data_IF_049799481183
#
_entry.id   IF_049799481183
#
_cell.length_a   1.000
_cell.length_b   1.000
_cell.length_c   1.000
_cell.angle_alpha   90.00
_cell.angle_beta   90.00
_cell.angle_gamma   90.00
#
_symmetry.space_group_name_H-M   'P 1'
#
loop_
_entity.id
_entity.type
_entity.pdbx_description
1 polymer ?
#
# COMPACT_ATOMS: atom_id res chain seq x y z
N UNK A 1 -8.11 -1.78 10.80
CA UNK A 1 -9.54 -1.15 9.70
C UNK A 1 -10.72 -0.85 10.67
N UNK A 2 -11.44 -1.56 11.59
CA UNK A 2 -12.62 -1.57 12.23
C UNK A 2 -12.66 -0.27 13.39
N UNK A 3 -11.27 0.41 14.00
CA UNK A 3 -11.28 1.33 14.75
C UNK A 3 -12.38 2.39 13.92
N UNK A 4 -12.86 3.54 15.37
CA UNK A 4 -13.32 4.79 14.58
C UNK A 4 -12.53 5.42 14.13
N UNK A 5 -12.88 6.73 12.85
CA UNK A 5 -12.25 7.30 12.41
C UNK A 5 -12.02 8.54 13.71
N UNK A 6 -12.54 8.80 14.49
CA UNK A 6 -11.67 9.50 15.92
C UNK A 6 -10.53 8.84 16.56
N UNK A 7 -10.29 7.28 16.36
CA UNK A 7 -9.00 6.84 16.72
C UNK A 7 -7.92 6.60 16.02
N UNK A 8 -8.29 6.71 14.92
CA UNK A 8 -7.81 6.55 13.55
C UNK A 8 -6.95 8.12 13.28
N UNK A 9 -8.05 9.31 13.49
CA UNK A 9 -6.97 10.93 13.62
C UNK A 9 -6.05 10.88 14.53
N UNK A 10 -6.65 10.13 15.55
CA UNK A 10 -5.77 10.57 16.83
C UNK A 10 -4.13 9.91 16.77
N UNK A 11 -4.04 8.44 16.39
CA UNK A 11 -3.27 7.90 16.19
C UNK A 11 -2.23 8.43 15.18
N UNK A 12 -3.12 9.29 13.74
CA UNK A 12 -2.23 9.62 12.92
C UNK A 12 -1.77 11.31 13.44
N UNK A 13 -2.34 12.11 14.02
CA UNK A 13 -2.08 12.78 14.56
C UNK A 13 -0.06 12.38 15.27
N UNK A 14 -0.55 11.61 16.35
CA UNK A 14 0.33 10.82 17.24
C UNK A 14 1.65 10.28 16.96
N UNK A 15 1.55 9.76 15.84
CA UNK A 15 2.60 9.47 15.01
C UNK A 15 3.21 10.53 14.53
N UNK A 16 2.27 11.51 13.52
CA UNK A 16 3.19 12.38 13.23
C UNK A 16 4.07 13.04 13.93
N UNK A 17 3.46 13.70 14.84
CA UNK A 17 4.26 13.98 16.20
C UNK A 17 5.28 13.42 16.82
N UNK A 18 5.41 12.21 16.52
CA UNK A 18 6.49 11.37 16.79
C UNK A 18 7.55 10.63 15.46
N UNK A 19 7.48 11.89 14.71
CA UNK A 19 8.45 11.81 13.47
C UNK A 19 7.65 11.09 12.17
N UNK A 20 6.64 10.63 11.54
CA UNK A 20 6.65 9.87 10.80
C UNK A 20 6.35 11.22 9.70
N UNK A 21 6.77 10.33 8.61
CA UNK A 21 6.57 10.91 7.17
C UNK A 21 5.68 10.55 6.77
N UNK A 22 5.26 9.39 6.68
CA UNK A 22 4.15 8.44 6.13
C UNK A 22 3.10 7.75 6.62
N UNK A 23 1.70 7.58 6.38
CA UNK A 23 0.88 6.59 7.02
C UNK A 23 0.29 5.79 6.07
N UNK A 24 0.20 4.92 6.87
CA UNK A 24 -0.67 3.85 5.89
C UNK A 24 -2.02 3.77 7.19
N UNK A 25 -3.05 3.60 6.13
CA UNK A 25 -4.51 3.31 7.15
C UNK A 25 -5.05 2.43 6.36
N UNK A 26 -5.93 1.59 7.03
CA UNK A 26 -6.97 0.37 6.13
C UNK A 26 -7.73 1.16 6.61
N UNK A 27 -9.02 0.56 5.19
CA UNK A 27 -10.44 0.83 5.40
C UNK A 27 -11.47 0.45 6.36
N UNK A 28 -12.69 0.62 6.54
CA UNK A 28 -13.30 -0.14 7.34
C UNK A 28 -14.13 -0.87 6.30
N UNK A 29 -13.61 -2.34 6.02
CA UNK A 29 -13.93 -2.97 5.09
C UNK A 29 -15.45 -3.53 5.56
N UNK A 30 -15.70 -3.64 6.70
CA UNK A 30 -17.33 -3.58 7.51
C UNK A 30 -18.32 -2.59 6.34
N UNK A 31 -18.25 -1.04 6.33
CA UNK A 31 -18.36 -0.13 5.90
C UNK A 31 -18.34 -0.42 4.46
N UNK A 32 -17.57 -0.66 3.67
CA UNK A 32 -17.49 -1.21 2.03
C UNK A 32 -18.52 -2.14 1.77
N UNK A 33 -18.75 -3.43 2.46
CA UNK A 33 -20.02 -4.58 2.18
C UNK A 33 -21.20 -4.14 2.70
N UNK A 34 -21.40 -3.09 3.34
CA UNK A 34 -22.84 -2.39 3.69
C UNK A 34 -23.17 -1.15 2.72
N UNK A 35 -22.29 -1.05 1.87
CA UNK A 35 -22.27 0.04 0.69
C UNK A 35 -22.49 1.37 1.54
N UNK A 36 -21.61 1.49 2.56
CA UNK A 36 -21.76 3.27 3.42
C UNK A 36 -20.31 4.25 2.24
N UNK A 37 -20.22 3.92 1.55
CA UNK A 37 -19.08 4.72 0.63
C UNK A 37 -19.09 5.86 1.01
N UNK A 38 -19.64 7.14 1.43
CA UNK A 38 -19.57 7.80 2.23
C UNK A 38 -19.00 8.54 3.18
N UNK A 39 -19.06 7.29 4.31
CA UNK A 39 -18.75 7.13 5.44
C UNK A 39 -17.00 6.66 5.56
N UNK A 40 -16.95 6.04 4.50
CA UNK A 40 -15.26 5.57 3.84
C UNK A 40 -14.80 7.30 3.14
N UNK A 41 -15.12 7.90 2.82
CA UNK A 41 -15.05 8.63 1.85
C UNK A 41 -14.56 9.97 3.03
N UNK A 42 -15.66 10.37 3.93
CA UNK A 42 -15.20 10.78 5.10
C UNK A 42 -13.86 10.47 5.71
N UNK A 43 -13.89 9.56 6.23
CA UNK A 43 -12.89 8.52 6.82
C UNK A 43 -11.24 9.11 6.50
N UNK A 44 -11.07 8.88 4.98
CA UNK A 44 -10.18 9.07 4.61
C UNK A 44 -9.57 10.10 4.66
N UNK A 45 -10.84 11.59 4.48
CA UNK A 45 -10.24 12.96 4.38
C UNK A 45 -10.02 13.39 5.62
N UNK A 46 -10.89 13.02 6.75
CA UNK A 46 -10.43 13.04 8.06
C UNK A 46 -8.78 12.65 8.31
N UNK A 47 -8.45 11.70 7.89
CA UNK A 47 -7.13 11.13 8.38
C UNK A 47 -6.03 12.06 7.24
N UNK A 48 -6.91 12.28 6.04
CA UNK A 48 -5.82 12.65 5.13
C UNK A 48 -5.24 14.35 5.85
N UNK A 49 -6.32 15.01 5.98
CA UNK A 49 -6.14 16.15 6.92
C UNK A 49 -5.46 16.02 8.00
N UNK A 50 -5.49 15.37 9.05
CA UNK A 50 -5.00 14.84 10.17
C UNK A 50 -3.23 14.51 9.58
N UNK A 51 -2.91 14.24 8.46
CA UNK A 51 -1.87 13.90 7.77
C UNK A 51 -1.10 15.28 7.71
N UNK A 52 -1.54 16.67 7.74
CA UNK A 52 -0.58 17.29 7.60
C UNK A 52 0.62 17.80 6.74
N UNK A 53 0.27 17.16 5.49
CA UNK A 53 1.19 17.31 4.14
C UNK A 53 1.71 16.26 4.17
N UNK A 54 1.95 15.26 5.32
CA UNK A 54 2.68 14.09 4.95
C UNK A 54 1.56 12.76 4.43
N UNK A 55 2.24 11.95 3.49
CA UNK A 55 1.64 10.87 2.41
C UNK A 55 0.64 10.18 3.54
N UNK A 56 -0.31 9.97 2.75
CA UNK A 56 -1.43 9.00 2.98
C UNK A 56 -1.16 7.92 2.22
N UNK A 57 -1.12 6.52 2.49
CA UNK A 57 -1.70 5.44 1.75
C UNK A 57 -2.52 4.54 2.44
N UNK A 58 -3.64 4.60 1.51
CA UNK A 58 -5.35 3.61 1.97
C UNK A 58 -4.71 2.27 1.51
N UNK A 59 -4.89 1.17 1.94
CA UNK A 59 -5.21 0.12 2.50
C UNK A 59 -6.42 -0.65 2.20
N UNK A 60 -6.53 -1.17 1.35
CA UNK A 60 -8.17 -1.67 0.88
C UNK A 60 -8.55 -3.26 0.85
N UNK A 61 -7.22 -3.52 1.21
CA UNK A 61 -7.02 -5.70 1.29
C UNK A 61 -7.74 -6.05 0.51
N UNK A 62 -7.66 -6.04 -1.30
CA UNK A 62 -7.80 -6.46 -1.94
C UNK A 62 -8.65 -7.88 -1.99
N UNK A 63 -7.55 -9.16 -1.39
CA UNK A 63 -8.22 -10.26 -1.34
C UNK A 63 -9.44 -10.31 -0.80
N UNK A 64 -10.03 -9.25 0.15
CA UNK A 64 -11.20 -9.29 0.51
C UNK A 64 -12.32 -8.75 -0.58
N UNK A 65 -12.47 -8.09 -1.71
CA UNK A 65 -13.17 -7.68 -2.32
C UNK A 65 -13.49 -7.95 -3.56
N UNK A 66 -14.56 -7.60 -3.62
CA UNK A 66 -14.93 -8.04 -5.35
C UNK A 66 -14.38 -6.81 -6.19
N UNK A 67 -14.25 -6.79 -7.89
CA UNK A 67 -13.41 -6.00 -8.76
C UNK A 67 -14.80 -5.25 -8.74
N UNK A 68 -15.78 -4.97 -8.78
CA UNK A 68 -16.81 -3.79 -8.20
C UNK A 68 -16.03 -2.79 -7.02
N UNK A 69 -16.21 -3.72 -5.87
CA UNK A 69 -15.56 -2.90 -4.55
C UNK A 69 -13.86 -2.42 -4.65
N UNK A 70 -13.61 -2.95 -5.64
CA UNK A 70 -11.91 -2.70 -5.59
C UNK A 70 -12.18 -1.44 -6.74
N UNK A 71 -13.11 -1.21 -7.72
CA UNK A 71 -13.17 0.23 -8.75
C UNK A 71 -13.99 0.90 -7.90
N UNK A 72 -14.71 0.56 -6.60
CA UNK A 72 -15.54 1.81 -5.95
C UNK A 72 -14.22 2.35 -5.17
N UNK A 73 -13.40 1.30 -4.35
CA UNK A 73 -12.38 2.66 -4.02
C UNK A 73 -11.53 3.18 -4.89
N UNK A 74 -10.73 2.47 -5.55
CA UNK A 74 -10.59 3.29 -6.50
C UNK A 74 -10.72 4.85 -6.63
N UNK A 75 -12.32 5.14 -7.21
CA UNK A 75 -12.89 6.26 -7.14
C UNK A 75 -12.82 7.09 -5.90
N UNK A 76 -13.77 6.30 -4.67
CA UNK A 76 -12.89 7.09 -3.14
C UNK A 76 -12.08 7.79 -3.15
N UNK A 77 -10.70 6.73 -2.97
CA UNK A 77 -9.32 7.11 -2.51
C UNK A 77 -8.75 8.21 -3.49
N UNK A 78 -9.43 8.21 -4.86
CA UNK A 78 -9.12 9.67 -5.45
C UNK A 78 -10.20 11.28 -4.88
N UNK A 79 -11.06 10.78 -5.04
CA UNK A 79 -11.85 12.04 -4.52
C UNK A 79 -11.69 12.11 -3.27
N UNK A 80 -11.28 11.37 -2.28
CA UNK A 80 -10.83 11.89 -0.59
C UNK A 80 -9.25 12.68 -0.89
N UNK A 81 -8.48 12.61 -2.16
CA UNK A 81 -6.94 13.23 -2.03
C UNK A 81 -5.96 12.21 -1.75
N UNK A 82 -5.97 11.15 -1.25
CA UNK A 82 -4.67 10.59 -0.58
C UNK A 82 -4.12 9.98 -1.80
N UNK A 83 -2.78 9.97 -1.24
CA UNK A 83 -1.69 10.03 -2.71
C UNK A 83 -1.22 8.70 -3.02
N UNK A 84 -1.92 7.65 -2.22
CA UNK A 84 -1.64 6.35 -2.48
C UNK A 84 -3.07 5.69 -2.30
N UNK A 85 -3.75 4.65 -3.04
CA UNK A 85 -3.77 3.19 -2.84
C UNK A 85 -3.37 1.83 -2.97
N UNK A 86 -3.30 1.16 -1.63
CA UNK A 86 -2.40 -0.05 -1.38
C UNK A 86 -3.21 -0.90 -1.59
N UNK A 87 -2.62 -2.14 -2.03
CA UNK A 87 -3.41 -3.71 -2.09
C UNK A 87 -3.68 -4.39 -0.55
N UNK A 88 -2.72 -4.32 0.32
CA UNK A 88 -2.86 -5.61 1.45
C UNK A 88 -2.29 -5.28 2.29
N UNK A 89 -2.53 -5.30 3.54
CA UNK A 89 -2.03 -5.20 4.83
C UNK A 89 -0.80 -6.18 4.57
N UNK A 90 -0.85 -7.15 4.51
CA UNK A 90 0.15 -8.31 4.44
C UNK A 90 0.10 -9.43 5.44
N UNK A 91 -0.93 -9.23 6.38
CA UNK A 91 -1.56 -10.10 7.10
C UNK A 91 -3.26 -10.74 6.79
N UNK A 92 -3.56 -10.84 5.86
CA UNK A 92 -4.58 -11.01 5.40
C UNK A 92 -3.94 -12.48 4.93
N UNK A 93 -5.33 -13.30 3.66
CA UNK A 93 -5.37 -14.46 3.28
C UNK A 93 -4.17 -14.67 2.23
N UNK A 94 -4.55 -13.26 1.05
CA UNK A 94 -3.00 -13.19 0.26
C UNK A 94 -2.48 -11.27 0.43
N UNK A 95 -1.54 -11.50 -0.76
CA UNK A 95 -1.41 -10.07 -1.08
C UNK A 95 -1.54 -9.69 -2.46
N UNK A 96 -0.56 -8.59 -3.02
CA UNK A 96 -0.96 -8.15 -4.12
C UNK A 96 -0.79 -9.47 -5.07
N UNK A 97 -1.41 -9.37 -6.24
CA UNK A 97 -1.74 -9.73 -7.54
C UNK A 97 -1.62 -8.43 -8.74
N UNK A 98 -1.23 -9.54 -9.36
CA UNK A 98 -1.26 -8.80 -10.97
C UNK A 98 -2.18 -7.95 -11.66
N UNK A 99 -3.48 -9.03 -11.52
CA UNK A 99 -4.41 -8.33 -12.04
C UNK A 99 -5.16 -7.34 -11.04
N UNK A 100 -5.03 -7.13 -9.88
CA UNK A 100 -5.51 -5.92 -9.02
C UNK A 100 -4.41 -4.56 -9.39
N UNK A 101 -3.37 -4.79 -9.60
CA UNK A 101 -2.19 -3.27 -9.47
C UNK A 101 -2.80 -3.28 -10.64
N UNK A 102 -2.80 -4.17 -12.38
CA UNK A 102 -3.26 -3.58 -13.27
C UNK A 102 -4.68 -2.52 -13.35
N UNK A 103 -6.32 -3.13 -12.50
CA UNK A 103 -7.01 -2.85 -11.99
C UNK A 103 -7.23 -1.45 -11.35
N UNK A 104 -6.38 -1.31 -10.53
CA UNK A 104 -6.14 0.08 -9.38
C UNK A 104 -5.56 1.26 -10.30
N UNK A 105 -4.86 0.45 -11.60
CA UNK A 105 -3.66 1.45 -11.93
C UNK A 105 -4.91 2.02 -13.27
N UNK A 106 -5.73 1.24 -13.31
CA UNK A 106 -6.73 1.88 -14.76
C UNK A 106 -7.73 2.77 -14.32
N UNK A 107 -8.24 2.61 -12.43
CA UNK A 107 -9.25 3.19 -12.36
C UNK A 107 -9.16 4.03 -10.82
N UNK A 108 -8.28 4.33 -10.99
CA UNK A 108 -7.25 5.40 -9.70
C UNK A 108 -7.00 6.78 -10.78
N UNK A 109 -7.29 8.10 -9.84
CA UNK A 109 -7.14 9.14 -10.62
C UNK A 109 -5.49 9.27 -11.04
N UNK A 110 -5.49 10.30 -12.06
CA UNK A 110 -3.71 10.35 -12.36
C UNK A 110 -2.93 10.89 -11.47
N UNK A 111 -3.38 11.56 -10.13
CA UNK A 111 -2.70 11.51 -9.34
C UNK A 111 -2.23 10.64 -7.92
N UNK A 112 -2.83 9.89 -8.06
CA UNK A 112 -3.39 8.45 -7.45
C UNK A 112 -2.53 7.50 -7.40
N UNK A 113 -1.08 7.25 -6.81
CA UNK A 113 -0.27 6.19 -6.93
C UNK A 113 -0.66 4.79 -6.46
N UNK A 114 0.03 3.81 -6.81
CA UNK A 114 -0.74 2.59 -6.62
C UNK A 114 0.92 1.67 -5.49
N UNK A 115 0.36 1.13 -4.50
CA UNK A 115 1.64 0.45 -3.65
C UNK A 115 1.08 -1.04 -3.69
N UNK A 116 1.94 -1.80 -4.14
CA UNK A 116 1.67 -3.32 -4.44
C UNK A 116 2.14 -3.53 -2.93
N UNK A 117 1.61 -4.61 -2.00
CA UNK A 117 2.03 -4.88 -1.06
C UNK A 117 1.90 -6.45 -0.75
N UNK A 118 2.48 -7.22 -0.16
CA UNK A 118 2.51 -8.65 0.14
C UNK A 118 2.88 -9.53 -1.59
N UNK A 119 3.12 -10.81 -1.41
CA UNK A 119 2.74 -11.70 -2.59
C UNK A 119 4.07 -11.75 -3.34
N UNK A 120 5.31 -10.52 -3.40
CA UNK A 120 6.15 -10.04 -4.34
C UNK A 120 7.50 -11.02 -3.57
N UNK A 121 7.91 -12.49 -4.41
CA UNK A 121 8.52 -13.24 -4.00
C UNK A 121 9.83 -13.22 -4.65
N UNK A 122 10.19 -11.99 -5.75
CA UNK A 122 11.37 -12.89 -6.62
C UNK A 122 11.30 -11.00 -7.27
N UNK A 123 12.53 -10.76 -8.01
CA UNK A 123 12.82 -9.79 -8.49
C UNK A 123 11.82 -9.50 -10.23
N UNK A 124 11.63 -10.85 -10.59
CA UNK A 124 11.13 -10.74 -12.27
C UNK A 124 9.46 -10.25 -11.80
N UNK A 125 8.69 -10.86 -10.34
CA UNK A 125 7.52 -10.41 -9.85
C UNK A 125 7.14 -8.95 -9.83
N UNK A 126 8.70 -8.24 -8.92
CA UNK A 126 8.80 -6.88 -8.26
C UNK A 126 8.47 -5.68 -9.81
N UNK A 127 9.28 -6.36 -10.75
CA UNK A 127 9.79 -5.97 -12.33
C UNK A 127 8.19 -5.63 -13.06
N UNK A 128 7.63 -7.11 -13.20
CA UNK A 128 6.04 -7.31 -13.05
C UNK A 128 5.09 -6.52 -12.79
N UNK A 129 5.23 -6.27 -11.46
CA UNK A 129 4.33 -5.15 -10.48
C UNK A 129 4.25 -3.94 -11.26
N UNK A 130 5.93 -3.24 -11.52
CA UNK A 130 6.17 -2.07 -11.61
C UNK A 130 5.73 -1.95 -13.28
N UNK A 131 5.65 -2.56 -14.12
CA UNK A 131 5.06 -2.61 -15.43
C UNK A 131 3.41 -2.49 -16.10
N UNK A 132 2.93 -2.76 -14.54
CA UNK A 132 1.38 -2.55 -14.77
C UNK A 132 1.24 -1.93 -14.05
N UNK A 133 2.23 -0.98 -13.49
CA UNK A 133 2.09 0.45 -12.84
C UNK A 133 1.89 0.84 -11.14
N UNK A 134 2.64 -0.49 -10.61
CA UNK A 134 2.66 0.02 -9.10
C UNK A 134 3.97 1.00 -9.33
N UNK A 135 3.73 2.17 -8.76
CA UNK A 135 4.63 2.82 -8.23
C UNK A 135 5.44 2.71 -6.77
N UNK A 136 5.28 2.10 -6.74
CA UNK A 136 5.58 1.39 -5.19
C UNK A 136 5.66 -0.11 -4.72
N UNK A 137 6.64 -0.87 -3.98
CA UNK A 137 6.59 -2.10 -3.62
C UNK A 137 6.91 -2.34 -2.27
N UNK A 138 5.76 -3.40 -2.03
CA UNK A 138 5.90 -3.67 -0.26
C UNK A 138 6.69 -4.96 -0.05
N UNK A 139 7.60 -5.10 0.08
CA UNK A 139 7.78 -6.59 0.55
C UNK A 139 9.35 -6.87 1.60
N UNK A 140 9.37 -7.72 2.04
CA UNK A 140 10.11 -8.23 2.89
C UNK A 140 11.52 -9.18 2.40
N UNK A 141 10.49 -9.52 1.32
CA UNK A 141 11.68 -10.91 0.39
C UNK A 141 12.51 -10.66 0.19
N UNK A 142 12.59 -9.77 -1.14
CA UNK A 142 13.12 -9.12 -1.67
C UNK A 142 14.53 -8.73 -0.88
N UNK A 143 14.21 -7.62 -0.22
CA UNK A 143 15.29 -6.92 0.82
C UNK A 143 16.36 -8.34 1.67
N UNK A 144 15.34 -9.32 1.73
CA UNK A 144 16.45 -10.67 2.42
C UNK A 144 17.98 -11.35 1.05
N UNK A 145 16.59 -11.51 -0.39
CA UNK A 145 17.45 -11.96 -1.34
C UNK A 145 18.95 -10.66 -1.11
N UNK A 146 18.26 -9.88 -1.41
CA UNK A 146 19.32 -8.66 -1.88
C UNK A 146 20.58 -8.34 -0.97
N UNK A 147 20.18 -8.67 0.38
CA UNK A 147 21.03 -8.41 1.82
C UNK A 147 22.05 -9.57 1.38
N UNK A 148 21.40 -11.22 0.97
CA UNK A 148 22.37 -12.71 0.47
C UNK A 148 23.48 -12.28 -0.63
N UNK A 149 22.34 -11.69 -1.98
CA UNK A 149 23.55 -11.21 -3.20
C UNK A 149 24.68 -10.08 -2.73
N UNK A 150 24.37 -9.26 -1.62
CA UNK A 150 25.89 -8.27 -1.34
C UNK A 150 26.72 -8.74 -0.21
N UNK A 151 25.89 -9.34 0.04
CA UNK A 151 26.97 -10.84 1.08
C UNK A 151 27.86 -11.45 0.28
N UNK A 152 27.38 -11.76 -0.56
CA UNK A 152 28.15 -13.18 -1.48
C UNK A 152 29.18 -12.14 -2.51
N UNK A 153 28.51 -10.92 -2.95
CA UNK A 153 29.64 -10.24 -3.88
C UNK A 153 30.93 -9.86 -3.34
N UNK A 154 29.88 -8.85 -2.00
CA UNK A 154 31.58 -8.72 -0.98
C UNK A 154 32.30 -9.94 -0.34
N UNK A 155 31.92 -11.12 -0.38
CA UNK A 155 32.72 -12.15 -0.35
C UNK A 155 33.71 -12.55 -1.47
N UNK A 156 32.58 -12.96 -2.72
CA UNK A 156 34.13 -13.25 -4.07
C UNK A 156 34.49 -12.17 -4.43
N UNK A 157 34.25 -10.30 -3.99
CA UNK A 157 35.70 -9.38 -4.19
C UNK A 157 36.42 -9.80 -3.36
N UNK A 158 36.39 -10.50 -1.88
CA UNK A 158 37.43 -10.44 -1.35
C UNK A 158 38.65 -11.18 -1.51
N UNK A 159 37.80 -12.63 -1.89
CA UNK A 159 38.99 -14.03 -2.36
C UNK A 159 39.78 -13.57 -3.72
N UNK A 160 38.79 -12.26 -4.40
CA UNK A 160 39.81 -12.32 -5.97
C UNK A 160 41.18 -11.19 -6.00
N UNK A 161 41.09 -10.72 -4.05
CA UNK A 161 42.48 -10.07 -3.73
C UNK A 161 43.13 -10.98 -3.25
N UNK A 162 43.19 -12.20 -2.48
CA UNK A 162 44.23 -12.96 -2.24
C UNK A 162 44.31 -13.74 -3.19
N UNK A 163 43.96 -14.38 -4.15
CA UNK A 163 44.95 -14.85 -5.59
C UNK A 163 45.87 -13.84 -6.30
#
# INVERSE_FOLDING_TARGET
GYNTTAVKVFETKDAIANGAEEIDMVINIGHLKDKKYQEIEDEIRQIYEACNGKILKVIIETCLLTEEEKIKMCEIVTSAGAEYIKTSTGFSTSGATFADVELMKKYVGKDVKVKAAGGISSFDDAEEFMRLGADRLGTSRLVKIAKVESTIKQRCGKLKNVL
#
